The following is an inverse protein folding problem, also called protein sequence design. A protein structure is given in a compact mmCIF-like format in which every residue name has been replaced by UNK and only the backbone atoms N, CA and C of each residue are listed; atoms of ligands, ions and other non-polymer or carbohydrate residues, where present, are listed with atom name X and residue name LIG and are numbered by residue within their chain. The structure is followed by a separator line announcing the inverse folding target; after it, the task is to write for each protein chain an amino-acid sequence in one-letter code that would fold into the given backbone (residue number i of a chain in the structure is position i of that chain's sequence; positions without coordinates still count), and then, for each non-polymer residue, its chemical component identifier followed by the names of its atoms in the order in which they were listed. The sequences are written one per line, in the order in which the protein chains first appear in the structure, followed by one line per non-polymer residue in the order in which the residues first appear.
data_IF_086675091313
#
_entry.id   IF_086675091313
#
_cell.length_a   1.000
_cell.length_b   1.000
_cell.length_c   1.000
_cell.angle_alpha   90.00
_cell.angle_beta   90.00
_cell.angle_gamma   90.00
#
_symmetry.space_group_name_H-M   'P 1'
#
loop_
_entity.id
_entity.type
_entity.pdbx_description
1 polymer ?
#
# COMPACT_ATOMS: atom_id res chain seq x y z
N UNK A 1 14.65 14.29 -13.85
CA UNK A 1 13.47 14.62 -13.08
C UNK A 1 13.62 15.32 -11.95
N UNK A 2 12.52 16.45 -11.34
CA UNK A 2 13.14 16.84 -10.12
C UNK A 2 12.55 15.89 -8.96
N UNK A 3 13.29 16.34 -8.05
CA UNK A 3 12.59 15.32 -6.45
C UNK A 3 11.04 15.99 -5.98
N UNK A 4 10.24 15.37 -5.91
CA UNK A 4 8.74 16.01 -6.01
C UNK A 4 8.96 17.33 -4.79
N UNK A 5 7.90 18.06 -5.06
CA UNK A 5 7.91 19.36 -4.29
C UNK A 5 7.17 18.90 -3.67
N UNK A 6 7.42 19.56 -2.30
CA UNK A 6 6.55 19.58 -1.29
C UNK A 6 6.77 21.05 -0.37
N UNK A 7 5.68 21.42 0.48
CA UNK A 7 6.24 22.86 1.26
C UNK A 7 5.71 23.05 2.43
N UNK A 8 6.35 23.66 3.37
CA UNK A 8 5.88 23.66 5.11
C UNK A 8 4.26 24.01 4.74
N UNK A 9 3.54 24.21 4.01
CA UNK A 9 2.43 24.51 4.26
C UNK A 9 1.51 23.65 3.85
N UNK A 10 1.87 22.44 2.93
CA UNK A 10 1.15 21.34 2.66
C UNK A 10 1.57 20.12 4.16
N UNK A 11 2.83 19.86 4.46
CA UNK A 11 2.95 19.28 6.38
C UNK A 11 2.10 20.20 7.33
N UNK A 12 1.89 21.37 7.06
CA UNK A 12 1.29 22.11 8.39
C UNK A 12 0.07 21.55 8.11
N UNK A 13 -0.87 21.74 7.10
CA UNK A 13 -2.17 21.29 6.63
C UNK A 13 -2.07 19.73 6.64
N UNK A 14 -1.18 18.70 6.80
CA UNK A 14 -1.86 16.94 6.54
C UNK A 14 -1.68 17.21 8.81
N UNK A 15 -1.11 18.45 9.10
CA UNK A 15 -0.96 18.22 10.40
C UNK A 15 0.52 17.07 10.55
N UNK A 16 1.35 17.54 10.16
CA UNK A 16 2.58 16.91 10.25
C UNK A 16 3.15 17.44 11.86
N UNK A 17 3.01 18.89 12.19
CA UNK A 17 3.88 19.29 13.21
C UNK A 17 2.83 18.88 14.69
N UNK A 18 2.18 18.20 14.93
CA UNK A 18 1.38 17.67 16.34
C UNK A 18 2.15 16.51 16.47
N UNK A 19 2.90 16.04 17.43
CA UNK A 19 3.35 15.27 18.56
C UNK A 19 2.45 14.57 19.69
N UNK A 20 3.03 13.86 20.13
CA UNK A 20 2.07 13.63 21.52
C UNK A 20 1.99 14.01 22.78
N UNK A 21 1.22 13.83 23.28
CA UNK A 21 1.26 14.20 24.82
C UNK A 21 2.63 14.48 25.91
N UNK A 22 2.78 15.32 26.34
CA UNK A 22 4.19 15.91 26.58
C UNK A 22 4.36 15.22 27.88
N UNK A 23 3.39 14.09 28.48
CA UNK A 23 4.02 13.18 29.51
C UNK A 23 4.22 11.73 28.68
N UNK A 24 3.94 11.86 27.35
CA UNK A 24 4.51 10.82 26.53
C UNK A 24 5.94 10.63 25.64
N UNK A 25 6.60 11.84 26.01
CA UNK A 25 7.25 11.80 25.37
C UNK A 25 8.80 11.32 25.25
N UNK A 26 9.81 11.46 24.66
CA UNK A 26 11.49 10.81 25.04
C UNK A 26 12.19 12.07 24.51
N UNK A 27 13.01 12.24 25.59
CA UNK A 27 13.56 13.31 26.15
C UNK A 27 15.25 13.41 24.44
N UNK A 28 15.23 12.37 23.76
CA UNK A 28 16.06 12.41 22.76
C UNK A 28 15.95 13.39 21.61
N UNK A 29 14.40 13.38 21.96
CA UNK A 29 13.57 14.18 20.72
C UNK A 29 13.68 15.31 21.00
N UNK A 30 13.98 15.85 22.13
CA UNK A 30 14.04 17.52 22.28
C UNK A 30 14.52 18.21 21.64
N UNK A 31 15.27 18.09 20.48
CA UNK A 31 15.90 18.79 19.52
C UNK A 31 15.00 19.03 18.33
N UNK A 32 14.36 18.35 18.60
CA UNK A 32 13.02 18.61 17.17
C UNK A 32 11.39 18.93 17.58
N UNK A 33 11.87 19.38 18.60
CA UNK A 33 10.48 19.64 19.63
C UNK A 33 10.35 21.58 19.49
N UNK A 34 9.80 21.80 19.01
CA UNK A 34 9.92 23.35 18.89
C UNK A 34 8.89 24.03 19.84
N UNK A 35 8.05 23.49 20.78
CA UNK A 35 7.43 23.48 21.97
C UNK A 35 6.42 23.20 22.28
N UNK A 36 5.19 23.15 23.53
CA UNK A 36 4.24 22.35 23.49
C UNK A 36 2.71 23.37 23.74
N UNK A 37 1.38 23.05 23.00
CA UNK A 37 0.51 23.29 23.34
C UNK A 37 -0.53 22.84 23.69
N UNK A 38 -1.71 23.21 24.58
CA UNK A 38 -2.32 21.99 24.93
C UNK A 38 -2.15 20.95 25.43
N UNK A 39 -1.11 20.68 26.26
CA UNK A 39 -0.53 19.36 26.96
C UNK A 39 0.12 18.29 25.52
N UNK A 40 0.27 19.20 24.12
CA UNK A 40 0.90 18.07 23.22
C UNK A 40 1.81 18.55 22.64
N UNK A 41 2.98 18.30 22.17
CA UNK A 41 3.95 18.63 21.33
C UNK A 41 4.15 18.68 20.12
N UNK A 42 4.62 20.14 19.67
CA UNK A 42 4.70 20.33 18.40
C UNK A 42 6.19 20.35 17.89
N UNK A 43 5.81 19.71 17.01
CA UNK A 43 7.71 19.69 16.32
C UNK A 43 7.86 20.54 15.37
N UNK A 44 9.40 20.68 15.19
CA UNK A 44 9.67 21.38 14.39
C UNK A 44 10.14 21.42 13.27
N UNK A 45 9.31 22.03 12.24
CA UNK A 45 8.68 21.69 10.62
C UNK A 45 9.73 22.45 9.81
N UNK A 46 10.53 23.27 10.53
CA UNK A 46 12.07 23.86 9.70
C UNK A 46 13.10 23.05 9.76
N UNK A 47 13.15 22.08 10.71
CA UNK A 47 14.17 20.60 10.67
C UNK A 47 13.58 19.75 10.05
N UNK A 48 12.40 19.52 10.30
CA UNK A 48 11.82 18.22 9.26
C UNK A 48 11.72 18.23 7.72
N UNK A 49 11.53 19.43 6.83
CA UNK A 49 12.04 19.94 5.89
C UNK A 49 13.21 19.32 5.41
N UNK A 50 14.29 19.83 5.49
CA UNK A 50 15.97 19.32 5.26
C UNK A 50 16.19 17.88 5.32
N UNK A 51 15.41 17.42 6.38
CA UNK A 51 15.30 16.25 6.98
C UNK A 51 14.50 15.34 5.70
N UNK A 52 13.66 15.78 5.41
CA UNK A 52 12.56 14.89 4.83
C UNK A 52 13.55 15.18 3.41
N UNK A 53 13.87 15.73 2.93
CA UNK A 53 14.56 16.08 1.64
C UNK A 53 15.79 15.49 1.01
N UNK A 54 16.81 15.08 2.50
CA UNK A 54 17.61 14.45 2.30
C UNK A 54 17.30 13.03 2.27
N UNK A 55 15.90 12.41 2.86
CA UNK A 55 15.96 11.08 3.03
C UNK A 55 15.27 10.66 1.48
N UNK A 56 14.54 11.42 1.08
CA UNK A 56 13.45 11.52 -0.43
C UNK A 56 15.34 11.43 -1.60
N UNK A 57 15.66 12.19 -1.25
CA UNK A 57 17.04 11.69 -2.59
C UNK A 57 17.63 10.68 -2.22
N UNK A 58 17.66 10.26 -1.05
CA UNK A 58 18.88 8.65 -0.68
C UNK A 58 17.66 7.73 -1.28
N UNK A 59 16.32 8.01 -0.93
CA UNK A 59 15.40 6.86 -1.21
C UNK A 59 15.34 6.80 -3.12
N UNK A 60 15.66 8.26 -4.18
CA UNK A 60 15.62 8.22 -5.45
C UNK A 60 16.49 7.45 -5.88
N UNK A 61 18.14 8.11 -5.12
CA UNK A 61 19.22 7.24 -5.83
C UNK A 61 19.48 5.36 -5.50
N UNK A 62 18.32 5.05 -4.43
CA UNK A 62 18.46 3.61 -4.26
C UNK A 62 17.46 3.01 -5.31
N UNK A 63 16.53 3.76 -5.53
CA UNK A 63 15.73 3.25 -6.67
C UNK A 63 16.30 3.25 -7.96
N UNK A 64 17.19 4.70 -8.31
CA UNK A 64 18.03 4.50 -9.89
C UNK A 64 18.85 3.37 -9.98
N UNK A 65 19.38 3.20 -8.58
CA UNK A 65 20.47 2.35 -9.08
C UNK A 65 19.79 0.66 -9.22
N UNK A 66 18.48 0.38 -9.42
CA UNK A 66 17.61 -0.30 -9.32
C UNK A 66 17.78 -1.21 -7.68
N UNK A 67 18.17 -0.81 -6.73
CA UNK A 67 18.01 -1.26 -5.38
C UNK A 67 16.61 -1.36 -5.16
N UNK A 68 16.03 -1.99 -3.81
CA UNK A 68 14.86 -2.50 -2.98
C UNK A 68 14.72 -1.34 -2.27
N UNK A 69 13.18 -0.79 -2.30
CA UNK A 69 13.08 -0.40 -1.57
C UNK A 69 11.59 -0.94 -0.37
N UNK A 70 11.55 -1.09 1.26
CA UNK A 70 10.76 -1.44 1.87
C UNK A 70 10.33 -1.15 2.42
N UNK A 71 8.67 -0.88 2.58
CA UNK A 71 7.75 0.23 3.35
C UNK A 71 7.60 -0.81 4.47
N UNK A 72 7.46 -0.03 5.84
CA UNK A 72 7.48 -0.72 6.77
C UNK A 72 6.34 0.18 8.04
N UNK A 73 5.09 -0.40 8.47
CA UNK A 73 3.87 0.58 8.87
C UNK A 73 3.07 -0.38 9.57
N UNK A 74 3.11 -1.06 10.13
CA UNK A 74 1.81 -2.19 11.29
C UNK A 74 0.79 -1.19 11.84
N UNK A 75 1.12 -0.10 12.20
CA UNK A 75 0.07 0.85 12.79
C UNK A 75 -1.02 1.03 11.65
N UNK A 76 -2.71 0.80 12.29
CA UNK A 76 -3.48 0.51 11.96
C UNK A 76 -4.36 1.95 11.17
N UNK A 77 -3.20 3.27 11.34
CA UNK A 77 -3.89 4.38 10.49
C UNK A 77 -2.22 4.53 9.20
N UNK A 78 -1.49 3.76 9.54
CA UNK A 78 -0.28 3.57 8.29
C UNK A 78 -0.52 2.62 7.56
N UNK A 79 -1.01 1.50 7.72
CA UNK A 79 -1.44 0.00 7.09
C UNK A 79 -2.02 0.40 5.86
N UNK A 80 -2.95 1.07 5.35
CA UNK A 80 -3.36 1.23 3.94
C UNK A 80 -2.67 2.50 2.89
N UNK A 81 -2.05 3.19 3.30
CA UNK A 81 -1.14 4.46 2.85
C UNK A 81 0.20 3.56 2.27
N UNK A 82 0.52 2.84 3.45
CA UNK A 82 1.78 2.00 3.10
C UNK A 82 1.61 0.81 2.16
N UNK A 83 0.56 0.03 2.07
CA UNK A 83 0.17 -0.53 0.71
C UNK A 83 0.12 -0.36 -0.46
N UNK A 84 -0.72 1.22 -0.33
CA UNK A 84 -1.10 1.79 -1.54
C UNK A 84 0.01 2.54 -2.52
N UNK A 85 0.85 2.74 -1.66
CA UNK A 85 2.36 3.58 -1.85
C UNK A 85 3.08 2.83 -2.25
N UNK A 86 3.54 1.60 -1.87
CA UNK A 86 4.31 0.71 -2.13
C UNK A 86 3.69 -0.18 -3.30
N UNK A 87 2.63 -0.31 -3.68
CA UNK A 87 2.07 -1.37 -5.04
C UNK A 87 2.23 0.18 -6.20
N UNK A 88 1.81 1.18 -5.69
CA UNK A 88 2.07 2.23 -6.76
C UNK A 88 3.44 2.04 -7.46
N UNK A 89 4.54 2.36 -7.02
CA UNK A 89 5.90 2.27 -7.17
C UNK A 89 6.43 0.83 -7.64
N UNK A 90 5.58 0.24 -7.29
CA UNK A 90 6.60 -1.62 -7.45
C UNK A 90 7.19 -1.74 -6.85
N UNK A 91 7.19 -1.39 -5.51
CA UNK A 91 8.29 -1.77 -4.06
C UNK A 91 7.47 -2.80 -2.91
N UNK A 92 8.11 -3.14 -2.42
CA UNK A 92 7.77 -4.08 -1.38
C UNK A 92 7.08 -3.63 0.37
N UNK A 93 6.26 -4.05 0.81
CA UNK A 93 5.75 -3.95 1.70
C UNK A 93 5.47 -4.56 3.38
N UNK A 94 5.43 -3.96 4.20
CA UNK A 94 4.66 -4.96 5.33
C UNK A 94 3.85 -3.99 6.21
N UNK A 95 2.37 -4.11 6.36
CA UNK A 95 1.56 -3.35 6.49
C UNK A 95 0.53 -4.16 7.59
N UNK A 96 0.72 -5.29 8.13
CA UNK A 96 0.06 -5.92 9.19
C UNK A 96 0.96 -6.17 10.78
N UNK A 97 1.81 -7.27 10.32
CA UNK A 97 2.41 -7.52 11.60
C UNK A 97 4.02 -7.74 10.87
N UNK A 98 5.40 -7.23 11.65
CA UNK A 98 6.34 -7.74 11.02
C UNK A 98 7.15 -8.98 11.94
N UNK A 99 7.28 -10.19 11.27
CA UNK A 99 7.53 -10.95 11.92
C UNK A 99 9.08 -11.43 12.68
N UNK A 100 9.22 -11.69 13.93
CA UNK A 100 10.73 -11.94 14.18
C UNK A 100 11.75 -12.45 13.34
N UNK A 101 12.75 -11.94 12.91
CA UNK A 101 13.70 -12.53 11.89
C UNK A 101 13.53 -12.43 10.43
N UNK A 102 12.17 -11.38 10.18
CA UNK A 102 11.92 -11.43 8.96
C UNK A 102 13.04 -11.08 8.10
N UNK A 103 14.00 -10.58 7.92
CA UNK A 103 14.98 -10.00 7.60
C UNK A 103 16.46 -11.03 7.96
N UNK A 104 16.89 -11.02 8.93
CA UNK A 104 17.89 -11.68 9.49
C UNK A 104 17.70 -12.99 9.47
N UNK A 105 16.46 -13.73 9.58
CA UNK A 105 16.63 -15.03 8.93
C UNK A 105 15.70 -15.44 7.49
N UNK A 106 15.49 -14.74 6.72
CA UNK A 106 15.12 -14.60 5.43
C UNK A 106 15.07 -15.93 4.71
N UNK A 107 16.17 -16.99 5.16
CA UNK A 107 16.08 -19.00 4.89
C UNK A 107 14.59 -19.09 5.47
N UNK A 108 14.30 -18.87 6.72
CA UNK A 108 12.86 -19.23 6.78
C UNK A 108 11.76 -18.59 6.59
N UNK A 109 11.87 -17.53 6.39
CA UNK A 109 10.93 -16.36 5.82
C UNK A 109 10.85 -16.54 4.10
N UNK A 110 11.63 -16.99 2.99
CA UNK A 110 11.18 -17.81 1.84
C UNK A 110 11.01 -18.56 1.96
N UNK A 111 11.12 -19.97 3.21
CA UNK A 111 10.23 -20.95 2.79
C UNK A 111 8.69 -20.72 3.55
N UNK A 112 8.62 -20.18 4.16
CA UNK A 112 6.86 -19.58 4.45
C UNK A 112 6.17 -19.05 3.07
N UNK A 113 7.13 -17.85 2.71
CA UNK A 113 6.58 -17.53 1.25
C UNK A 113 6.22 -18.61 0.06
N UNK A 114 7.48 -19.27 0.02
CA UNK A 114 6.92 -21.12 -0.60
C UNK A 114 5.57 -21.57 -0.07
N UNK A 115 5.41 -22.19 1.23
CA UNK A 115 4.32 -22.19 1.27
C UNK A 115 3.25 -21.53 0.75
N UNK A 116 3.42 -19.81 0.82
CA UNK A 116 1.88 -19.11 0.43
C UNK A 116 1.80 -19.46 -1.09
N UNK A 117 2.93 -19.47 -1.89
CA UNK A 117 2.61 -19.89 -3.73
C UNK A 117 1.93 -20.84 -3.71
N UNK A 118 2.59 -22.15 -2.64
CA UNK A 118 1.85 -23.62 -3.07
C UNK A 118 0.16 -22.86 -2.75
N UNK A 119 0.17 -22.30 -1.56
CA UNK A 119 -1.30 -22.86 -1.38
C UNK A 119 -2.38 -21.63 -2.41
N UNK A 120 -1.91 -20.63 -2.76
CA UNK A 120 -2.80 -19.95 -3.45
C UNK A 120 -2.43 -20.86 -5.13
N UNK A 121 -1.55 -21.57 -5.17
CA UNK A 121 -1.76 -22.48 -6.75
C UNK A 121 -3.11 -24.07 -6.42
N UNK A 122 -2.60 -23.92 -5.33
CA UNK A 122 -3.48 -25.69 -4.99
C UNK A 122 -5.12 -24.55 -4.97
N UNK A 123 -5.82 -23.55 -4.68
CA UNK A 123 -6.64 -23.11 -4.40
C UNK A 123 -6.76 -22.21 -5.67
N UNK A 124 -5.89 -22.54 -6.40
CA UNK A 124 -6.62 -21.69 -7.66
C UNK A 124 -6.86 -22.90 -8.61
N UNK A 125 -6.18 -23.95 -8.71
CA UNK A 125 -5.93 -24.85 -9.23
C UNK A 125 -7.41 -26.23 -9.16
N UNK A 126 -8.53 -25.45 -8.60
CA UNK A 126 -9.25 -25.85 -8.20
C UNK A 126 -10.25 -27.39 -7.19
N UNK A 127 -11.89 -27.55 -7.23
CA UNK A 127 -11.75 -28.32 -5.92
C UNK A 127 -11.40 -29.90 -6.16
N UNK A 128 -10.56 -30.36 -6.65
CA UNK A 128 -10.05 -31.56 -7.36
C UNK A 128 -9.72 -32.76 -6.08
N UNK A 129 -10.76 -33.27 -5.36
CA UNK A 129 -10.81 -34.52 -4.39
C UNK A 129 -10.48 -33.82 -3.16
N UNK A 130 -10.79 -32.71 -2.97
CA UNK A 130 -10.66 -32.02 -1.45
C UNK A 130 -11.98 -32.26 -0.44
N UNK A 131 -12.54 -31.98 0.61
CA UNK A 131 -13.35 -31.83 1.29
C UNK A 131 -13.61 -30.31 1.37
N UNK A 132 -14.27 -29.78 1.77
CA UNK A 132 -14.82 -28.49 2.32
C UNK A 132 -14.37 -28.10 3.06
N UNK A 133 -14.27 -28.67 4.28
CA UNK A 133 -13.35 -28.54 5.88
C UNK A 133 -11.98 -28.62 5.43
N UNK A 134 -11.02 -29.01 4.14
CA UNK A 134 -10.20 -29.33 4.23
C UNK A 134 -9.72 -27.89 3.11
N UNK A 135 -10.33 -27.13 2.23
CA UNK A 135 -10.64 -26.42 1.58
C UNK A 135 -10.49 -25.01 2.55
N UNK A 136 -11.44 -25.03 3.49
CA UNK A 136 -11.80 -24.00 4.75
C UNK A 136 -10.54 -23.73 5.00
N UNK A 137 -9.64 -24.81 5.55
CA UNK A 137 -8.56 -25.09 6.47
C UNK A 137 -7.16 -24.07 5.64
N UNK A 138 -6.66 -24.49 4.29
CA UNK A 138 -6.17 -23.83 3.75
C UNK A 138 -6.08 -22.52 3.30
N UNK A 139 -7.50 -22.56 3.05
CA UNK A 139 -7.75 -20.61 2.62
C UNK A 139 -7.37 -19.80 3.85
N UNK A 140 -7.70 -20.26 5.36
CA UNK A 140 -7.48 -19.55 6.18
C UNK A 140 -5.84 -19.49 6.94
N UNK A 141 -5.41 -20.45 6.25
CA UNK A 141 -3.89 -20.73 6.22
C UNK A 141 -2.89 -19.30 5.43
N UNK A 142 -3.58 -19.58 4.05
CA UNK A 142 -3.49 -18.96 3.02
C UNK A 142 -3.54 -17.03 3.50
N UNK A 143 -5.16 -17.38 3.95
CA UNK A 143 -4.88 -15.76 4.63
C UNK A 143 -3.96 -15.03 5.10
N UNK A 144 -4.08 -16.19 6.33
CA UNK A 144 -2.97 -15.59 7.57
C UNK A 144 -1.84 -15.37 7.33
N UNK A 145 -1.10 -15.85 5.95
CA UNK A 145 0.27 -16.15 5.56
C UNK A 145 0.45 -14.60 4.29
N UNK A 146 -0.89 -14.16 3.56
CA UNK A 146 -1.04 -13.59 2.90
C UNK A 146 -0.84 -11.81 3.69
N UNK A 147 -1.75 -11.87 4.65
CA UNK A 147 -1.43 -10.92 5.72
C UNK A 147 -0.33 -10.27 6.20
N UNK A 148 0.90 -10.62 6.59
CA UNK A 148 2.11 -10.85 6.94
C UNK A 148 3.33 -11.00 5.88
N UNK A 149 3.26 -11.93 4.54
CA UNK A 149 3.82 -12.10 3.84
C UNK A 149 3.64 -11.42 2.33
N UNK A 150 2.26 -11.35 1.97
CA UNK A 150 2.14 -11.15 1.02
C UNK A 150 2.46 -9.70 -0.30
N UNK A 151 2.50 -8.34 1.07
CA UNK A 151 3.24 -7.75 0.33
C UNK A 151 5.04 -7.95 -0.04
N UNK A 152 5.94 -8.83 0.42
CA UNK A 152 6.92 -9.12 0.55
C UNK A 152 6.89 -10.31 -0.17
N UNK A 153 6.01 -11.31 -0.95
CA UNK A 153 6.45 -12.50 -1.63
C UNK A 153 7.56 -12.65 -2.79
N UNK A 154 7.28 -11.09 -3.79
CA UNK A 154 8.49 -11.00 -5.10
C UNK A 154 9.46 -10.11 -4.49
N UNK A 155 9.87 -10.06 -3.71
CA UNK A 155 11.48 -8.93 -2.59
C UNK A 155 12.51 -10.20 -3.34
N UNK A 156 12.44 -11.41 -3.41
CA UNK A 156 13.49 -12.14 -3.94
C UNK A 156 14.85 -12.34 -2.91
N UNK A 157 15.06 -11.17 -1.91
CA UNK A 157 15.78 -11.16 -0.79
C UNK A 157 15.78 -10.09 0.32
N UNK A 158 16.79 -9.41 0.61
CA UNK A 158 17.00 -8.11 1.54
C UNK A 158 16.81 -6.96 0.95
N UNK A 159 16.07 -6.40 1.22
CA UNK A 159 15.61 -4.99 0.63
C UNK A 159 16.94 -4.03 0.80
N UNK A 160 17.44 -2.80 -0.06
CA UNK A 160 18.00 -2.08 0.06
C UNK A 160 18.30 -0.55 0.97
N UNK A 161 17.06 -0.50 1.44
CA UNK A 161 16.37 0.70 2.17
C UNK A 161 15.10 0.04 2.69
N UNK A 162 15.13 1.10 4.12
CA UNK A 162 13.50 0.45 4.69
C UNK A 162 13.37 2.01 4.91
N UNK A 163 11.75 1.75 4.86
CA UNK A 163 10.91 3.19 5.37
C UNK A 163 10.02 3.00 6.14
N UNK A 164 10.38 3.52 7.28
CA UNK A 164 9.34 2.93 8.92
C UNK A 164 8.45 3.93 9.24
N UNK A 165 7.39 3.91 9.46
CA UNK A 165 6.55 4.88 10.24
C UNK A 165 6.68 4.02 11.69
N UNK A 166 6.23 4.68 12.49
CA UNK A 166 6.47 4.16 13.92
C UNK A 166 7.16 3.72 14.48
N UNK A 167 8.59 4.08 14.95
CA UNK A 167 9.83 3.27 15.28
C UNK A 167 9.32 2.64 17.00
N UNK A 168 8.71 3.24 17.56
CA UNK A 168 8.41 2.24 18.94
C UNK A 168 7.73 0.98 18.63
N UNK A 169 6.77 0.94 17.21
CA UNK A 169 6.27 -0.16 17.10
C UNK A 169 6.69 -1.25 16.11
N UNK A 170 7.90 -0.85 15.28
CA UNK A 170 8.73 -1.42 14.45
C UNK A 170 10.34 -1.65 14.72
N UNK A 171 10.20 -1.29 16.39
CA UNK A 171 11.60 -1.46 16.61
C UNK A 171 12.55 -3.05 16.10
N UNK A 172 12.06 -4.15 16.14
CA UNK A 172 12.21 -5.14 15.83
C UNK A 172 12.71 -5.19 14.40
N UNK A 173 12.11 -4.65 13.67
CA UNK A 173 12.63 -4.44 11.92
C UNK A 173 13.88 -3.38 11.82
N UNK A 174 13.82 -2.20 12.79
CA UNK A 174 15.04 -1.68 13.23
C UNK A 174 16.31 -2.05 13.54
N UNK A 175 16.12 -2.82 14.48
CA UNK A 175 16.94 -4.17 14.93
C UNK A 175 17.61 -4.77 13.72
N UNK A 176 17.02 -5.83 13.09
CA UNK A 176 17.31 -6.33 11.91
C UNK A 176 17.88 -5.57 11.11
N UNK A 177 17.55 -4.31 10.73
CA UNK A 177 18.11 -3.62 9.36
C UNK A 177 19.45 -3.47 9.89
N UNK A 178 19.35 -2.92 11.27
CA UNK A 178 20.77 -2.25 11.87
C UNK A 178 22.12 -3.87 11.58
N UNK A 179 21.67 -4.48 12.11
CA UNK A 179 22.18 -5.99 11.96
C UNK A 179 22.81 -6.25 10.50
N UNK A 180 21.88 -6.01 9.53
CA UNK A 180 22.50 -5.67 8.61
C UNK A 180 22.97 -4.94 7.47
N UNK A 181 22.66 -3.60 8.51
CA UNK A 181 23.66 -2.39 7.91
C UNK A 181 22.65 -1.71 6.79
N UNK A 182 21.16 -1.93 6.75
CA UNK A 182 20.77 -1.68 5.82
C UNK A 182 20.05 -0.25 6.29
N UNK A 183 20.28 0.86 5.52
CA UNK A 183 19.93 2.37 5.44
C UNK A 183 18.68 2.25 5.98
N UNK A 184 17.97 3.35 7.01
CA UNK A 184 16.68 3.06 7.84
C UNK A 184 15.86 4.85 7.47
N UNK A 185 15.11 4.89 6.44
CA UNK A 185 14.23 6.20 6.73
C UNK A 185 13.17 6.00 7.78
N UNK A 186 13.61 6.92 8.78
CA UNK A 186 11.94 6.36 9.73
C UNK A 186 11.24 8.03 9.88
N UNK A 187 9.78 7.95 10.36
CA UNK A 187 9.25 8.65 10.46
C UNK A 187 9.12 8.90 12.41
N UNK A 188 9.62 9.89 12.51
CA UNK A 188 9.60 9.88 14.46
C UNK A 188 8.65 10.61 14.84
N UNK A 189 8.16 10.66 15.83
CA UNK A 189 7.53 11.10 16.72
C UNK A 189 7.99 11.97 17.52
N UNK A 190 7.08 12.73 18.56
CA UNK A 190 8.03 13.28 19.60
C UNK A 190 8.12 11.59 21.25
N UNK A 191 7.45 10.71 21.27
CA UNK A 191 7.79 9.28 21.81
C UNK A 191 8.90 8.51 21.54
N UNK A 192 9.02 8.51 20.15
CA UNK A 192 10.22 7.88 19.65
C UNK A 192 11.93 7.99 19.85
N UNK A 193 12.62 6.96 19.98
CA UNK A 193 13.91 7.08 19.76
C UNK A 193 15.14 6.86 18.36
N UNK A 194 15.55 8.18 18.22
CA UNK A 194 16.00 8.69 16.94
C UNK A 194 17.16 7.66 17.00
N UNK A 195 17.88 7.07 17.58
CA UNK A 195 18.94 6.06 17.39
C UNK A 195 18.99 4.80 16.75
N UNK A 196 20.19 4.98 16.06
CA UNK A 196 20.01 3.50 14.70
C UNK A 196 19.23 3.61 13.79
N UNK A 197 18.84 5.51 13.39
CA UNK A 197 17.88 5.41 12.33
C UNK A 197 19.09 6.09 10.99
N UNK A 198 18.94 5.72 10.07
CA UNK A 198 19.79 6.72 9.07
C UNK A 198 19.65 7.97 8.76
N UNK A 199 18.30 8.14 8.55
CA UNK A 199 17.66 8.94 7.60
C UNK A 199 16.55 9.24 8.88
N UNK A 200 16.74 10.43 9.94
CA UNK A 200 15.22 10.73 10.84
C UNK A 200 14.48 11.75 9.88
N UNK A 201 13.11 11.45 10.06
CA UNK A 201 12.59 12.49 9.67
C UNK A 201 11.28 12.81 10.74
N UNK A 202 11.50 13.74 11.10
CA UNK A 202 10.62 14.01 12.93
C UNK A 202 9.14 14.42 11.98
N UNK A 203 7.91 14.36 12.50
CA UNK A 203 7.01 14.22 12.26
C UNK A 203 5.91 13.20 12.85
N UNK A 204 4.56 13.54 12.89
CA UNK A 204 3.74 13.22 13.09
C UNK A 204 3.35 11.18 12.75
N UNK A 205 3.01 10.47 13.60
CA UNK A 205 3.08 8.96 12.74
C UNK A 205 1.43 8.64 13.12
N UNK A 206 0.22 9.60 13.82
CA UNK A 206 -0.99 9.19 13.71
C UNK A 206 -2.08 9.66 12.85
N UNK A 207 -1.35 11.25 12.09
CA UNK A 207 -2.42 11.71 11.44
C UNK A 207 -2.38 10.89 10.08
N UNK A 208 -3.59 10.45 9.87
CA UNK A 208 -3.64 9.71 8.43
C UNK A 208 -3.35 10.72 7.36
N UNK A 209 -3.54 11.76 6.97
CA UNK A 209 -3.50 13.05 6.09
C UNK A 209 -1.62 13.03 5.95
N UNK A 210 -1.10 13.06 7.15
CA UNK A 210 0.45 13.10 7.25
C UNK A 210 1.46 11.73 7.01
N UNK A 211 0.95 10.51 6.96
CA UNK A 211 1.33 9.49 6.43
C UNK A 211 0.80 9.55 5.73
N UNK A 212 -0.28 9.61 4.71
CA UNK A 212 -0.79 9.91 2.98
C UNK A 212 0.73 10.55 2.94
N UNK A 213 0.58 11.82 3.01
CA UNK A 213 1.73 12.41 2.31
C UNK A 213 3.22 11.91 1.89
N UNK A 214 3.80 11.43 3.69
CA UNK A 214 4.74 11.17 3.58
C UNK A 214 5.18 9.91 2.52
N UNK A 215 3.97 8.56 2.83
CA UNK A 215 4.07 7.54 2.20
C UNK A 215 3.98 8.11 0.30
N UNK A 216 3.17 9.05 -0.08
CA UNK A 216 3.38 9.53 -1.57
C UNK A 216 4.66 10.45 -1.73
N UNK A 217 5.41 10.96 -1.28
CA UNK A 217 6.36 11.63 -1.27
C UNK A 217 7.36 10.64 -1.63
N UNK A 218 7.64 9.52 -0.58
CA UNK A 218 8.57 8.20 -0.81
C UNK A 218 7.46 7.60 -2.25
N UNK A 219 7.05 7.24 -2.49
CA UNK A 219 6.77 6.52 -3.80
C UNK A 219 6.81 7.30 -5.10
N UNK A 220 6.82 8.77 -5.07
CA UNK A 220 7.13 9.62 -6.29
C UNK A 220 8.51 9.28 -6.22
N UNK A 221 9.14 9.57 -5.44
CA UNK A 221 11.16 9.98 -5.09
C UNK A 221 11.73 8.25 -5.49
N UNK A 222 10.73 6.94 -5.54
CA UNK A 222 11.29 5.98 -6.04
C UNK A 222 10.58 5.87 -7.47
N UNK A 223 9.70 6.50 -7.89
CA UNK A 223 9.07 6.60 -9.43
C UNK A 223 9.78 6.65 -10.64
N UNK A 224 10.32 8.59 -9.36
CA UNK A 224 11.57 9.51 -10.18
C UNK A 224 12.85 8.33 -10.15
N UNK A 225 13.26 8.01 -9.27
CA UNK A 225 14.72 7.12 -9.18
C UNK A 225 14.50 5.51 -10.46
N UNK A 226 13.30 5.48 -10.44
CA UNK A 226 13.15 3.86 -11.60
C UNK A 226 13.14 4.90 -12.47
N UNK A 227 12.62 5.77 -12.98
CA UNK A 227 12.41 6.46 -14.60
C UNK A 227 13.96 6.69 -15.25
N UNK A 228 15.33 7.67 -14.18
CA UNK A 228 16.29 7.94 -13.85
C UNK A 228 16.80 6.74 -14.52
N UNK A 229 17.13 5.79 -13.27
CA UNK A 229 17.99 4.54 -13.73
C UNK A 229 17.26 3.98 -15.25
N UNK A 230 16.04 4.17 -15.78
CA UNK A 230 15.83 3.41 -16.93
C UNK A 230 16.69 4.02 -18.68
N UNK A 231 16.86 5.64 -17.93
CA UNK A 231 17.21 6.78 -18.69
C UNK A 231 18.42 6.28 -18.74
N UNK A 232 19.58 5.92 -17.82
CA UNK A 232 20.82 5.36 -17.42
C UNK A 232 21.13 4.68 -18.28
N UNK A 233 20.32 3.54 -18.56
CA UNK A 233 20.23 2.45 -18.99
C UNK A 233 20.17 2.57 -20.86
N UNK A 234 19.60 3.70 -21.15
CA UNK A 234 19.81 3.36 -22.90
C UNK A 234 17.94 3.23 -22.92
N UNK A 235 17.35 2.85 -21.87
CA UNK A 235 16.01 2.36 -22.59
C UNK A 235 15.00 3.57 -22.76
N UNK A 236 15.19 3.99 -23.92
CA UNK A 236 14.20 5.13 -24.03
C UNK A 236 12.53 5.27 -23.87
N UNK A 237 12.21 5.71 -22.74
CA UNK A 237 10.93 5.74 -22.21
C UNK A 237 9.63 6.52 -22.99
N UNK A 238 10.66 7.31 -24.10
CA UNK A 238 9.74 8.29 -24.84
C UNK A 238 9.43 7.87 -27.01
N UNK A 239 10.24 6.59 -27.16
CA UNK A 239 10.02 6.29 -27.94
C UNK A 239 8.39 5.92 -28.26
N UNK A 240 7.38 6.90 -28.83
CA UNK A 240 6.01 6.71 -29.18
C UNK A 240 6.09 5.56 -30.55
N UNK A 241 5.42 4.65 -30.15
CA UNK A 241 5.75 3.23 -30.93
C UNK A 241 4.79 4.40 -32.18
N UNK A 242 5.48 4.73 -33.12
CA UNK A 242 4.45 5.09 -34.41
C UNK A 242 3.19 4.16 -34.51
N UNK A 243 2.09 5.11 -34.81
CA UNK A 243 1.05 4.11 -35.29
C UNK A 243 1.11 3.35 -37.06
N UNK A 244 1.30 2.02 -36.50
CA UNK A 244 1.67 0.95 -37.51
C UNK A 244 -0.32 1.79 -38.06
N UNK A 245 0.02 2.45 -39.64
CA UNK A 245 -1.12 2.64 -39.73
C UNK A 245 -1.57 1.14 -40.16
N UNK A 246 -2.52 0.59 -40.48
CA UNK A 246 -2.97 -0.73 -41.30
C UNK A 246 -2.68 0.12 -42.93
N UNK A 247 -2.21 -0.44 -43.88
CA UNK A 247 -2.17 -0.42 -45.30
C UNK A 247 -3.39 -0.37 -45.54
N UNK A 248 -3.95 0.47 -46.05
CA UNK A 248 -5.29 0.84 -46.53
C UNK A 248 -5.04 -0.24 -47.86
N UNK A 249 -5.40 -1.30 -47.95
CA UNK A 249 -5.34 -2.50 -48.96
C UNK A 249 -6.56 -1.47 -50.16
N UNK A 250 -5.59 -1.17 -51.14
CA UNK A 250 -6.12 -0.32 -52.21
C UNK A 250 -7.26 -1.41 -53.35
N UNK A 251 -8.50 -1.90 -53.10
CA UNK A 251 -8.85 -2.36 -53.73
C UNK A 251 -9.07 -1.42 -55.31
N UNK A 252 -8.80 -2.28 -56.13
CA UNK A 252 -8.98 -2.08 -57.59
C UNK A 252 -9.67 -1.64 -57.59
N UNK A 253 -10.38 -1.01 -58.32
CA UNK A 253 -12.07 -0.73 -59.06
C UNK A 253 -11.87 -1.81 -60.27
N UNK A 254 -13.14 -2.63 -60.09
CA UNK A 254 -13.33 -3.13 -61.36
C UNK A 254 -14.63 -2.46 -62.15
N UNK A 255 -14.70 -2.20 -63.22
CA UNK A 255 -16.00 -1.59 -63.90
C UNK A 255 -17.12 -2.04 -63.37
N UNK A 256 -18.74 -1.55 -63.87
CA UNK A 256 -19.97 -1.96 -63.62
C UNK A 256 -20.45 -2.33 -64.76
N UNK A 257 -21.09 -4.15 -64.79
CA UNK A 257 -21.93 -4.34 -65.82
C UNK A 257 -23.30 -4.29 -65.55
N UNK A 258 -24.20 -3.86 -66.19
CA UNK A 258 -25.24 -3.29 -65.72
C UNK A 258 -26.16 -4.34 -65.96
N UNK A 259 -27.72 -3.67 -65.34
CA UNK A 259 -28.73 -4.97 -65.61
C UNK A 259 -29.09 -6.44 -65.11
N UNK A 260 -29.90 -5.55 -64.19
CA UNK A 260 -31.56 -6.32 -63.97
C UNK A 260 -32.15 -5.47 -63.23
N UNK A 261 -33.88 -5.14 -63.34
CA UNK A 261 -34.61 -4.38 -62.94
C UNK A 261 -35.59 -4.94 -62.08
N UNK A 262 -36.36 -4.37 -61.15
CA UNK A 262 -36.40 -4.93 -59.98
C UNK A 262 -38.05 -5.48 -59.60
N UNK A 263 -38.51 -6.00 -58.32
CA UNK A 263 -39.97 -6.20 -58.10
C UNK A 263 -39.42 -6.50 -56.75
N UNK A 264 -40.88 -6.99 -55.86
CA UNK A 264 -41.48 -5.43 -55.39
C UNK A 264 -41.54 -5.71 -54.01
N UNK A 265 -41.96 -4.68 -53.28
CA UNK A 265 -42.34 -4.25 -51.82
C UNK A 265 -42.94 -5.22 -51.68
N UNK A 266 -43.54 -5.67 -50.40
CA UNK A 266 -44.36 -5.96 -49.00
C UNK A 266 -44.14 -6.15 -47.93
N UNK A 267 -44.97 -6.02 -46.65
CA UNK A 267 -45.34 -4.99 -46.20
C UNK A 267 -44.83 -5.77 -44.42
N UNK A 268 -44.62 -5.20 -43.17
CA UNK A 268 -44.80 -4.84 -42.26
C UNK A 268 -46.03 -5.86 -41.60
N UNK A 269 -45.86 -6.09 -40.19
CA UNK A 269 -46.52 -6.10 -39.20
C UNK A 269 -45.57 -6.46 -37.87
N UNK A 270 -45.84 -6.38 -36.67
CA UNK A 270 -45.99 -5.61 -35.54
C UNK A 270 -46.50 -7.32 -34.99
N UNK A 271 -45.65 -7.09 -33.66
CA UNK A 271 -46.32 -7.87 -32.15
C UNK A 271 -45.33 -7.35 -31.68
N UNK A 272 -44.98 -6.38 -30.81
CA UNK A 272 -46.48 -5.83 -29.22
C UNK A 272 -45.41 -6.92 -28.45
N UNK A 273 -44.73 -5.96 -27.69
CA UNK A 273 -45.03 -5.56 -26.43
C UNK A 273 -45.59 -6.26 -25.61
N UNK A 274 -45.67 -6.43 -24.12
CA UNK A 274 -46.18 -6.82 -23.15
C UNK A 274 -45.38 -7.73 -22.53
N UNK A 275 -44.44 -7.79 -21.65
CA UNK A 275 -45.11 -7.74 -19.99
C UNK A 275 -43.91 -7.05 -19.17
N UNK A 276 -43.87 -5.79 -18.72
CA UNK A 276 -43.74 -5.28 -17.42
C UNK A 276 -44.69 -6.29 -16.51
N UNK A 277 -44.13 -5.61 -14.80
CA UNK A 277 -45.18 -5.64 -13.81
C UNK A 277 -45.21 -7.04 -12.51
N UNK A 278 -44.78 -6.66 -12.00
CA UNK A 278 -45.33 -7.17 -10.56
C UNK A 278 -44.77 -7.96 -10.01
N UNK A 279 -43.79 -8.18 -8.88
CA UNK A 279 -44.60 -7.45 -6.99
C UNK A 279 -43.22 -7.64 -6.77
N UNK A 280 -43.15 -6.74 -5.90
CA UNK A 280 -43.38 -5.71 -4.72
C UNK A 280 -42.87 -6.62 -3.36
N UNK A 281 -42.53 -6.36 -2.61
CA UNK A 281 -42.09 -6.41 -1.15
C UNK A 281 -43.44 -6.37 -0.43
N UNK A 282 -43.44 -7.14 0.61
CA UNK A 282 -43.99 -6.26 1.91
C UNK A 282 -43.23 -7.03 3.49
N UNK A 283 -42.43 -6.10 4.07
CA UNK A 283 -42.94 -6.16 5.63
C UNK A 283 -42.81 -7.09 6.45
N UNK A 284 -41.39 -7.04 6.98
CA UNK A 284 -41.82 -6.49 8.94
C UNK A 284 -42.48 -7.37 9.58
N UNK A 285 -42.19 -8.16 10.53
CA UNK A 285 -42.19 -8.01 11.92
C UNK A 285 -41.27 -8.60 12.80
N UNK A 286 -40.63 -7.61 13.58
CA UNK A 286 -41.05 -7.78 14.98
C UNK A 286 -40.20 -8.45 16.16
N UNK A 287 -39.64 -7.83 16.57
CA UNK A 287 -39.26 -8.40 18.01
C UNK A 287 -40.36 -8.53 18.91
N UNK A 288 -39.76 -9.72 19.86
CA UNK A 288 -39.99 -9.40 21.53
C UNK A 288 -38.78 -9.04 22.26
N UNK A 289 -38.87 -8.22 23.66
CA UNK A 289 -38.17 -8.39 24.21
C UNK A 289 -38.21 -8.99 25.45
N UNK A 290 -37.36 -9.14 26.30
CA UNK A 290 -37.05 -8.99 27.59
C UNK A 290 -37.36 -10.58 28.16
N UNK A 291 -36.36 -10.51 29.22
CA UNK A 291 -36.34 -11.04 30.45
C UNK A 291 -35.03 -11.08 30.98
N UNK A 292 -34.55 -10.36 32.02
CA UNK A 292 -34.89 -9.85 33.67
C UNK A 292 -33.72 -11.04 34.13
N UNK A 293 -32.21 -10.02 34.48
CA UNK A 293 -31.54 -11.21 35.89
C UNK A 293 -32.07 -11.45 37.05
N UNK A 294 -31.83 -12.11 37.79
CA UNK A 294 -31.29 -11.80 39.10
C UNK A 294 -30.41 -11.74 39.22
N UNK A 295 -29.65 -11.15 40.10
CA UNK A 295 -28.83 -10.48 41.27
C UNK A 295 -28.48 -11.59 42.54
N UNK A 296 -27.66 -11.34 43.04
CA UNK A 296 -27.79 -11.64 44.71
C UNK A 296 -27.14 -13.27 44.77
N UNK A 297 -26.13 -13.66 45.41
CA UNK A 297 -25.36 -12.78 47.05
C UNK A 297 -24.31 -13.27 46.94
N UNK A 298 -23.15 -12.61 48.08
CA UNK A 298 -22.32 -12.55 49.60
C UNK A 298 -21.64 -13.93 49.30
N UNK A 299 -20.78 -14.18 50.01
CA UNK A 299 -19.98 -13.60 50.97
C UNK A 299 -18.62 -14.97 51.54
N UNK A 300 -17.67 -14.49 51.66
CA UNK A 300 -16.73 -15.27 52.65
C UNK A 300 -16.04 -16.52 51.96
N UNK A 301 -14.41 -15.87 52.56
CA UNK A 301 -13.25 -16.91 52.54
C UNK A 301 -12.16 -15.99 52.12
#
# INVERSE_FOLDING_TARGET
MALPEFSMRQLLEAGAHFGHQTHRWNPKMERYIFGSRANIHIIDLSQTMPLLHQALVKVREVAASGGRVLFVGTKRQASEPVATAAKRCAQYYVNHRWLGGTLTNWRTISQSIARLRELEGVLEGGESGRSKKELLQLTRERDKLELSLGGIKDMGGIPDLMFVIDTNKEAIAIQEARKLNIPVVAILDTNCDPQGITYPIPGNDDAARALQLYCDLVADSVLDGLTEGQVSMGVDIGASVAPVEPALRTVAAAEPAADAEPAPLAPADEALAAQAEAEAAPAVEAAPAAEAAPAADSAEG
#
